data_IF_468831609844
#
_entry.id   IF_468831609844
#
_cell.length_a   1.000
_cell.length_b   1.000
_cell.length_c   1.000
_cell.angle_alpha   90.00
_cell.angle_beta   90.00
_cell.angle_gamma   90.00
#
_symmetry.space_group_name_H-M   'P 1'
#
loop_
_entity.id
_entity.type
_entity.pdbx_description
1 polymer ?
#
# COMPACT_ATOMS: atom_id res chain seq x y z
N UNK A 1 -9.86 -7.96 5.93
CA UNK A 1 -8.78 -8.55 5.25
C UNK A 1 -7.50 -9.20 5.80
N UNK A 2 -7.25 -10.22 6.03
CA UNK A 2 -6.26 -11.30 6.76
C UNK A 2 -4.98 -11.46 5.53
N UNK A 3 -3.82 -11.25 6.48
CA UNK A 3 -1.91 -10.82 5.84
C UNK A 3 -1.66 -12.52 5.34
N UNK A 4 -1.25 -12.47 4.07
CA UNK A 4 -1.01 -14.20 3.50
C UNK A 4 0.25 -13.92 2.96
N UNK A 5 0.86 -13.22 2.75
CA UNK A 5 2.12 -13.18 1.97
C UNK A 5 3.15 -12.36 2.94
N UNK A 6 4.37 -12.75 2.47
CA UNK A 6 5.82 -11.89 3.04
C UNK A 6 5.65 -10.88 1.58
N UNK A 7 5.99 -9.71 1.87
CA UNK A 7 6.45 -8.62 0.73
C UNK A 7 5.12 -7.47 0.34
N UNK A 8 3.52 -7.95 1.12
CA UNK A 8 2.56 -7.26 0.78
C UNK A 8 2.38 -5.76 1.54
N UNK A 9 2.48 -5.14 1.38
CA UNK A 9 2.45 -3.77 1.56
C UNK A 9 1.07 -3.11 2.07
N UNK A 10 0.94 -2.62 3.31
CA UNK A 10 -0.55 -2.18 3.65
C UNK A 10 0.01 -0.61 3.89
N UNK A 11 -1.50 -0.12 4.14
CA UNK A 11 -1.26 1.64 4.27
C UNK A 11 -2.94 1.79 5.35
N UNK A 12 -2.24 2.72 5.99
CA UNK A 12 -3.51 3.28 7.27
C UNK A 12 -4.10 4.51 6.52
N UNK A 13 -5.47 4.60 5.92
CA UNK A 13 -6.06 5.61 4.94
C UNK A 13 -6.37 6.99 5.82
N UNK A 14 -6.15 6.47 7.30
CA UNK A 14 -6.28 7.75 8.52
C UNK A 14 -4.67 8.38 8.73
N UNK A 15 -3.73 7.71 9.40
CA UNK A 15 -2.60 8.65 9.37
C UNK A 15 -1.50 8.53 8.20
N UNK A 16 -1.78 7.83 7.77
CA UNK A 16 -0.77 7.46 6.17
C UNK A 16 -0.04 6.39 6.46
N UNK A 17 0.37 5.89 7.47
CA UNK A 17 1.73 4.99 7.83
C UNK A 17 1.80 3.86 6.79
N UNK A 18 2.56 3.25 6.41
CA UNK A 18 2.87 2.59 5.26
C UNK A 18 3.55 1.27 6.07
N UNK A 19 3.05 0.24 5.93
CA UNK A 19 4.55 -1.37 6.53
C UNK A 19 4.10 -2.14 5.18
N UNK A 20 5.57 -2.84 5.66
CA UNK A 20 5.44 -4.21 4.23
C UNK A 20 5.52 -5.24 5.33
N UNK A 21 4.81 -6.40 4.74
CA UNK A 21 4.84 -7.65 5.66
C UNK A 21 6.37 -8.09 5.90
N UNK A 22 6.65 -8.54 6.56
CA UNK A 22 8.01 -9.24 6.64
C UNK A 22 7.79 -10.78 7.00
N UNK A 23 7.21 -11.00 7.73
CA UNK A 23 6.72 -12.59 7.88
C UNK A 23 5.46 -12.64 8.18
N UNK A 24 4.25 -13.64 7.24
CA UNK A 24 3.36 -13.22 7.48
C UNK A 24 2.08 -14.58 8.47
N UNK A 25 1.13 -13.67 9.06
CA UNK A 25 0.26 -14.30 10.10
C UNK A 25 -0.97 -14.13 9.52
N UNK A 26 -2.24 -14.80 9.81
CA UNK A 26 -3.23 -14.93 9.10
C UNK A 26 -4.22 -14.11 10.34
N UNK A 27 -3.96 -13.05 10.48
CA UNK A 27 -4.67 -12.37 11.55
C UNK A 27 -4.61 -10.75 10.19
N UNK A 28 -5.76 -9.48 10.80
CA UNK A 28 -5.61 -8.30 10.15
C UNK A 28 -4.94 -7.28 10.73
N UNK A 29 -4.09 -6.46 10.10
CA UNK A 29 -3.43 -5.42 10.17
C UNK A 29 -4.27 -4.33 10.77
N UNK A 30 -4.54 -3.58 11.91
CA UNK A 30 -5.35 -2.69 12.40
C UNK A 30 -4.29 -1.68 12.84
N UNK A 31 -4.92 -0.33 11.96
CA UNK A 31 -3.97 1.23 12.37
C UNK A 31 -4.86 2.25 12.86
N UNK A 32 -5.00 3.28 13.94
CA UNK A 32 -6.08 4.13 14.26
C UNK A 32 -7.62 3.48 14.32
N UNK A 33 -7.52 2.41 14.82
CA UNK A 33 -8.95 1.66 15.09
C UNK A 33 -9.68 1.14 13.91
N UNK A 34 -8.79 1.09 12.58
CA UNK A 34 -9.68 0.77 11.37
C UNK A 34 -8.62 -0.93 10.34
N UNK A 35 -8.77 -1.54 10.14
CA UNK A 35 -8.31 -2.14 8.83
C UNK A 35 -7.33 -1.75 8.19
N UNK A 36 -6.18 -2.09 8.33
CA UNK A 36 -5.33 -1.17 6.74
C UNK A 36 -5.75 -1.59 5.57
N UNK A 37 -5.27 -0.79 4.49
CA UNK A 37 -5.66 -1.08 2.98
C UNK A 37 -4.49 -1.86 2.71
N UNK A 38 -4.56 -2.51 1.78
CA UNK A 38 -3.46 -3.47 0.38
C UNK A 38 -3.05 -2.92 -0.52
N UNK A 39 -1.85 -1.86 -0.36
CA UNK A 39 -2.12 -1.16 -1.41
C UNK A 39 -1.22 -2.08 -2.21
N UNK A 40 -1.77 -1.92 -3.39
CA UNK A 40 -1.68 -2.91 -5.20
C UNK A 40 -1.03 -2.12 -5.40
N UNK A 41 0.36 -2.42 -5.74
CA UNK A 41 1.31 -2.00 -6.67
C UNK A 41 0.90 -2.17 -7.90
N UNK A 42 0.08 -1.75 -8.72
CA UNK A 42 -0.80 -1.76 -9.92
C UNK A 42 0.59 -1.23 -10.55
N UNK A 43 1.50 -1.83 -10.74
CA UNK A 43 2.63 -1.85 -11.69
C UNK A 43 2.36 -1.68 -13.58
N UNK A 44 1.21 -1.33 -13.42
CA UNK A 44 0.90 -1.08 -15.19
C UNK A 44 -0.08 0.13 -15.32
N UNK A 45 0.21 0.74 -14.41
CA UNK A 45 -0.04 2.44 -14.89
C UNK A 45 0.69 2.88 -15.44
N UNK A 46 0.76 2.77 -16.81
CA UNK A 46 1.54 3.71 -18.33
C UNK A 46 2.50 4.57 -17.54
N UNK A 47 3.67 4.42 -17.65
CA UNK A 47 4.83 5.23 -17.95
C UNK A 47 4.62 6.57 -18.54
N UNK A 48 3.44 6.52 -19.30
CA UNK A 48 3.35 7.35 -20.77
C UNK A 48 2.72 8.95 -19.74
N UNK A 49 2.45 9.28 -18.16
CA UNK A 49 1.61 10.26 -17.64
C UNK A 49 2.43 11.01 -16.75
N UNK A 50 4.36 10.61 -16.53
CA UNK A 50 4.69 11.83 -16.04
C UNK A 50 5.71 12.46 -17.17
N UNK A 51 5.04 13.42 -17.88
CA UNK A 51 5.64 14.25 -18.24
C UNK A 51 5.69 15.46 -17.67
N UNK A 52 7.11 15.93 -17.13
CA UNK A 52 7.08 17.45 -15.92
C UNK A 52 6.39 18.61 -17.31
N UNK A 53 5.43 18.90 -16.72
CA UNK A 53 5.04 20.48 -17.46
C UNK A 53 6.27 21.17 -18.22
N UNK A 54 6.70 21.31 -19.11
CA UNK A 54 7.64 22.23 -19.31
C UNK A 54 6.94 23.65 -19.35
N UNK A 55 6.58 24.13 -18.21
CA UNK A 55 6.11 25.45 -17.84
C UNK A 55 7.30 26.59 -17.41
N UNK A 56 7.64 27.36 -18.51
CA UNK A 56 8.35 28.69 -18.54
C UNK A 56 9.80 28.45 -18.51
#
# INVERSE_FOLDING_TARGET
MSVQNVGEVYRCLICGNEVKVVFAGGGVLSCCGQEMQRDIDEQDVDMSRRLPDSGM
#
